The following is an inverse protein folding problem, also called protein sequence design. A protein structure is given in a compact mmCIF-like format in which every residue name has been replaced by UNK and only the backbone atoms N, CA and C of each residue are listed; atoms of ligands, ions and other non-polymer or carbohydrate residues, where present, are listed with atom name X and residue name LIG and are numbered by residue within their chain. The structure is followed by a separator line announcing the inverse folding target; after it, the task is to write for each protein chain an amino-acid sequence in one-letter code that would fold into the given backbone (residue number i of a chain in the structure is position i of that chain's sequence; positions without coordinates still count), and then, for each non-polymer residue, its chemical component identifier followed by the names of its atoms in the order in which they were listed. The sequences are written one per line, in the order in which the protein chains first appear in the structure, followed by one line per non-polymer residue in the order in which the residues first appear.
data_IF_046153680322
#
_entry.id   IF_046153680322
#
_cell.length_a   1.000
_cell.length_b   1.000
_cell.length_c   1.000
_cell.angle_alpha   90.00
_cell.angle_beta   90.00
_cell.angle_gamma   90.00
#
_symmetry.space_group_name_H-M   'P 1'
#
loop_
_entity.id
_entity.type
_entity.pdbx_description
1 polymer ?
#
# COMPACT_ATOMS: atom_id res chain seq x y z
N UNK A 1 -6.04 -33.37 -36.73
CA UNK A 1 -6.77 -33.19 -35.06
C UNK A 1 -5.31 -33.37 -34.00
N UNK A 2 -4.76 -32.08 -32.88
CA UNK A 2 -6.23 -31.42 -32.78
C UNK A 2 -5.26 -30.14 -32.52
N UNK A 3 -6.10 -29.27 -32.65
CA UNK A 3 -5.70 -27.58 -32.02
C UNK A 3 -6.18 -27.25 -30.97
N UNK A 4 -5.45 -26.85 -29.61
CA UNK A 4 -5.91 -26.46 -28.37
C UNK A 4 -6.33 -24.73 -28.71
N UNK A 5 -7.83 -24.86 -28.84
CA UNK A 5 -8.34 -23.48 -28.44
C UNK A 5 -8.39 -23.60 -27.35
N UNK A 6 -7.86 -22.17 -26.67
CA UNK A 6 -7.96 -21.54 -25.57
C UNK A 6 -8.99 -20.21 -25.63
N UNK A 7 -10.37 -20.46 -25.31
CA UNK A 7 -11.25 -19.27 -25.66
C UNK A 7 -10.97 -18.60 -24.19
N UNK A 8 -10.04 -17.66 -24.12
CA UNK A 8 -10.32 -16.65 -22.92
C UNK A 8 -12.04 -15.85 -23.25
N UNK A 9 -12.69 -16.39 -21.87
CA UNK A 9 -13.97 -16.57 -21.41
C UNK A 9 -13.61 -14.36 -21.00
N UNK A 10 -14.26 -13.90 -22.00
CA UNK A 10 -13.87 -12.08 -21.48
C UNK A 10 -15.36 -11.47 -21.05
N UNK A 11 -14.93 -12.21 -19.56
CA UNK A 11 -15.84 -11.32 -18.87
C UNK A 11 -15.37 -10.32 -18.14
N UNK A 12 -16.37 -9.00 -19.34
CA UNK A 12 -16.16 -7.77 -18.82
C UNK A 12 -15.89 -7.59 -17.72
N UNK A 13 -15.13 -6.77 -17.33
CA UNK A 13 -14.63 -6.73 -16.14
C UNK A 13 -15.41 -5.19 -15.47
N UNK A 14 -16.39 -5.34 -14.73
CA UNK A 14 -17.22 -4.06 -14.37
C UNK A 14 -16.41 -3.43 -13.03
N UNK A 15 -15.25 -3.18 -12.94
CA UNK A 15 -14.10 -2.56 -12.29
C UNK A 15 -15.07 -0.93 -12.29
N UNK A 16 -15.58 -0.56 -11.43
CA UNK A 16 -15.92 0.86 -11.22
C UNK A 16 -14.64 1.49 -11.85
N UNK A 17 -15.06 2.85 -12.25
CA UNK A 17 -13.79 3.97 -11.97
C UNK A 17 -13.34 4.31 -11.06
N UNK A 18 -12.00 4.14 -10.81
CA UNK A 18 -11.59 4.91 -9.36
C UNK A 18 -12.07 6.54 -8.94
N UNK A 19 -12.97 6.69 -7.64
CA UNK A 19 -13.14 8.00 -7.30
C UNK A 19 -11.75 8.82 -7.44
N UNK A 20 -12.23 10.40 -7.67
CA UNK A 20 -11.52 11.25 -7.49
C UNK A 20 -10.44 11.39 -5.65
N UNK A 21 -10.85 11.10 -5.00
CA UNK A 21 -10.28 11.01 -3.54
C UNK A 21 -9.46 9.48 -3.52
N UNK A 22 -9.71 8.89 -4.11
CA UNK A 22 -8.52 7.85 -4.53
C UNK A 22 -7.47 8.10 -4.83
N UNK A 23 -7.76 8.74 -5.95
CA UNK A 23 -6.49 9.18 -6.93
C UNK A 23 -5.55 10.02 -6.19
N UNK A 24 -6.47 11.24 -5.66
CA UNK A 24 -5.49 12.00 -5.04
C UNK A 24 -4.76 11.19 -3.38
N UNK A 25 -5.71 10.65 -2.83
CA UNK A 25 -5.03 10.05 -2.19
C UNK A 25 -3.50 9.18 -2.60
N UNK A 26 -3.69 7.94 -3.92
CA UNK A 26 -2.97 7.59 -4.40
C UNK A 26 -1.31 8.28 -4.34
N UNK A 27 -1.72 9.55 -5.52
CA UNK A 27 -1.19 10.98 -5.53
C UNK A 27 -0.48 11.80 -4.60
N UNK A 28 -0.22 11.52 -3.53
CA UNK A 28 0.27 11.55 -2.07
C UNK A 28 0.91 10.79 -2.15
N UNK A 29 0.33 9.35 -1.92
CA UNK A 29 1.85 8.44 -1.25
C UNK A 29 2.30 8.28 -2.52
N UNK A 30 2.48 8.10 -3.50
CA UNK A 30 3.39 8.26 -4.73
C UNK A 30 4.62 9.19 -4.60
N UNK A 31 3.94 10.32 -4.09
CA UNK A 31 4.96 11.90 -3.79
C UNK A 31 5.90 11.33 -2.76
N UNK A 32 6.01 10.65 -2.14
CA UNK A 32 7.26 10.00 -1.22
C UNK A 32 8.16 9.55 -1.19
N UNK A 33 9.51 10.13 -1.29
CA UNK A 33 10.40 9.93 -2.12
C UNK A 33 11.59 8.38 -1.39
N UNK A 34 10.45 7.69 -1.30
CA UNK A 34 10.76 6.32 -0.21
C UNK A 34 11.85 4.98 -0.92
N UNK A 35 12.68 5.38 -1.08
CA UNK A 35 13.51 4.84 -2.21
C UNK A 35 14.26 3.59 -1.27
N UNK A 36 14.99 2.14 -1.33
CA UNK A 36 15.05 1.47 -0.60
C UNK A 36 16.35 2.03 0.22
N UNK A 37 16.55 1.93 1.45
CA UNK A 37 17.53 2.11 2.20
C UNK A 37 17.43 3.65 2.51
N UNK A 38 16.34 4.70 1.85
CA UNK A 38 16.11 5.96 2.58
C UNK A 38 15.15 5.90 3.73
N UNK A 39 15.07 7.46 3.90
CA UNK A 39 14.05 7.36 5.76
C UNK A 39 12.58 7.48 4.87
N UNK A 40 11.55 6.82 5.91
CA UNK A 40 10.16 6.63 5.30
C UNK A 40 9.42 7.45 6.77
N UNK A 41 9.74 7.91 7.66
CA UNK A 41 9.31 8.66 8.83
C UNK A 41 8.24 9.36 8.22
N UNK A 42 8.51 10.28 6.96
CA UNK A 42 7.45 11.80 6.80
C UNK A 42 6.29 10.59 6.17
N UNK A 43 6.63 9.77 5.45
CA UNK A 43 5.36 8.82 5.01
C UNK A 43 4.50 7.69 5.83
N UNK A 44 5.54 7.13 7.29
CA UNK A 44 4.61 6.82 8.22
C UNK A 44 3.89 7.79 8.77
N UNK A 45 4.79 8.83 9.77
CA UNK A 45 3.76 10.31 10.01
C UNK A 45 1.77 10.19 9.90
N UNK A 46 2.19 10.43 8.31
CA UNK A 46 0.85 11.17 7.74
C UNK A 46 0.35 9.84 7.46
N UNK A 47 0.67 8.47 7.07
CA UNK A 47 -0.32 7.61 7.27
C UNK A 47 -0.80 7.24 8.57
N UNK A 48 0.52 7.43 9.53
CA UNK A 48 -0.71 6.77 10.68
C UNK A 48 -1.70 7.71 11.43
N UNK A 49 -1.24 9.30 11.05
CA UNK A 49 -2.35 10.57 11.07
C UNK A 49 -3.98 9.98 10.98
N UNK A 50 -3.58 9.87 9.60
CA UNK A 50 -4.76 8.87 8.39
C UNK A 50 -5.51 8.02 9.11
N UNK A 51 -4.69 6.92 9.24
CA UNK A 51 -5.28 5.98 10.12
C UNK A 51 -6.18 5.92 11.07
N UNK A 52 -5.35 6.46 12.35
CA UNK A 52 -5.81 7.10 13.26
C UNK A 52 -7.18 7.71 13.65
N UNK A 53 -7.44 8.63 12.40
CA UNK A 53 -8.19 9.20 11.93
C UNK A 53 -9.51 8.37 11.56
N UNK A 54 -9.31 7.46 10.56
CA UNK A 54 -10.13 6.40 10.10
C UNK A 54 -10.60 5.46 11.26
N UNK A 55 -10.02 5.31 12.61
CA UNK A 55 -10.12 4.71 13.36
C UNK A 55 -9.51 2.90 13.69
N UNK A 56 -8.50 3.45 13.04
CA UNK A 56 -7.16 2.48 13.68
C UNK A 56 -6.52 2.83 14.70
N UNK A 57 -6.26 1.27 15.32
CA UNK A 57 -5.06 1.57 16.51
C UNK A 57 -4.04 1.14 15.71
N UNK A 58 -3.25 2.41 15.86
CA UNK A 58 -1.64 2.62 15.06
C UNK A 58 -0.66 2.46 16.21
N UNK A 59 0.14 1.46 15.97
CA UNK A 59 1.44 0.96 15.91
C UNK A 59 2.80 1.39 15.34
N UNK A 60 3.46 1.89 15.70
CA UNK A 60 4.76 2.38 14.55
C UNK A 60 5.99 1.31 15.48
N UNK A 61 6.79 0.61 14.55
CA UNK A 61 7.71 0.04 14.71
C UNK A 61 8.90 0.37 14.59
N UNK A 62 9.80 0.88 15.29
CA UNK A 62 10.90 1.62 14.64
C UNK A 62 11.67 0.65 14.05
N UNK A 63 12.10 0.95 13.08
CA UNK A 63 13.66 0.28 12.40
C UNK A 63 14.94 0.79 12.87
N UNK A 64 15.66 0.75 11.10
CA UNK A 64 17.11 1.47 11.41
C UNK A 64 16.77 2.59 11.14
N UNK A 65 17.96 3.52 11.44
CA UNK A 65 17.88 4.63 11.17
C UNK A 65 17.16 5.88 10.09
N UNK A 66 16.27 6.36 10.95
CA UNK A 66 15.12 7.31 10.22
C UNK A 66 14.12 6.29 9.34
N UNK A 67 14.01 5.22 9.96
CA UNK A 67 13.26 4.33 9.20
C UNK A 67 12.19 3.26 10.18
N UNK A 68 10.46 3.12 9.72
CA UNK A 68 9.92 2.36 10.93
C UNK A 68 8.98 1.60 9.58
N UNK A 69 8.25 0.61 10.22
CA UNK A 69 7.12 -0.03 9.84
C UNK A 69 5.77 0.40 10.80
N UNK A 70 4.48 0.26 10.04
CA UNK A 70 3.57 0.82 10.55
C UNK A 70 2.58 -0.30 10.61
N UNK A 71 1.78 -0.79 12.32
CA UNK A 71 0.86 -1.92 12.06
C UNK A 71 0.08 -1.15 12.42
N UNK A 72 -1.04 -1.13 11.37
CA UNK A 72 -2.74 -0.92 11.73
C UNK A 72 -3.70 -1.98 12.11
N UNK A 73 -4.55 -1.69 13.27
CA UNK A 73 -5.59 -2.45 13.68
C UNK A 73 -7.04 -1.63 13.26
N UNK A 74 -7.57 -2.62 12.49
CA UNK A 74 -9.14 -2.43 12.66
C UNK A 74 -10.08 -3.04 13.42
N UNK A 75 -11.31 -2.97 13.89
CA UNK A 75 -11.99 -4.09 14.78
C UNK A 75 -11.22 -4.06 16.22
N UNK A 76 -12.42 -5.11 16.37
CA UNK A 76 -12.01 -5.29 18.08
C UNK A 76 -10.40 -6.35 18.55
N UNK A 77 -10.25 -6.33 19.79
CA UNK A 77 -9.08 -7.07 20.19
C UNK A 77 -9.69 -8.15 20.60
N UNK A 78 -9.74 -9.40 19.24
CA UNK A 78 -9.65 -10.32 19.80
C UNK A 78 -9.18 -11.54 18.52
N UNK A 79 -9.57 -12.69 18.91
CA UNK A 79 -8.18 -13.23 18.06
C UNK A 79 -8.94 -13.87 16.76
N UNK A 80 -8.18 -14.22 15.85
CA UNK A 80 -8.42 -14.31 14.61
C UNK A 80 -8.35 -13.12 13.45
N UNK A 81 -8.61 -12.72 12.36
CA UNK A 81 -8.82 -11.85 11.22
C UNK A 81 -7.68 -12.23 10.22
N UNK A 82 -7.52 -11.04 9.65
CA UNK A 82 -6.83 -10.80 8.31
C UNK A 82 -5.50 -10.20 8.30
N UNK A 83 -4.59 -10.32 7.65
CA UNK A 83 -3.37 -9.67 7.93
C UNK A 83 -2.93 -9.09 6.26
N UNK A 84 -2.80 -7.98 6.13
CA UNK A 84 -2.75 -7.47 4.60
C UNK A 84 -0.93 -6.39 5.22
N UNK A 85 -0.29 -7.37 4.27
CA UNK A 85 1.27 -6.42 4.45
C UNK A 85 1.30 -5.65 2.66
N UNK A 86 2.69 -5.10 3.37
CA UNK A 86 2.93 -4.49 1.55
C UNK A 86 4.10 -3.74 2.39
N UNK A 87 5.22 -2.96 1.79
CA UNK A 87 6.16 -2.15 2.15
C UNK A 87 6.37 -0.79 1.24
N UNK A 88 6.35 0.47 2.13
CA UNK A 88 6.80 1.44 1.44
C UNK A 88 8.07 2.34 0.70
N UNK A 89 9.19 1.09 0.74
CA UNK A 89 9.83 1.16 -0.30
C UNK A 89 9.91 1.00 -1.68
N UNK A 90 10.79 2.08 -2.45
CA UNK A 90 10.84 1.23 -3.89
C UNK A 90 12.15 0.95 -4.29
N UNK A 91 12.17 0.34 -5.76
CA UNK A 91 14.01 0.77 -6.10
C UNK A 91 13.90 1.84 -6.82
N UNK A 92 15.17 2.15 -6.73
CA UNK A 92 15.25 3.58 -7.62
C UNK A 92 15.10 3.61 -8.86
N UNK A 93 14.38 4.91 -9.43
CA UNK A 93 14.35 4.76 -10.76
C UNK A 93 15.72 4.73 -11.99
N UNK A 94 16.24 3.60 -11.85
CA UNK A 94 17.14 3.48 -13.19
C UNK A 94 17.36 4.22 -14.12
N UNK A 95 18.46 4.78 -14.70
CA UNK A 95 18.40 5.57 -15.97
C UNK A 95 17.85 5.36 -17.37
N UNK A 96 16.99 4.18 -17.69
CA UNK A 96 16.05 3.26 -18.71
C UNK A 96 17.22 2.95 -19.91
N UNK A 97 18.34 2.59 -19.16
CA UNK A 97 19.76 1.83 -20.31
C UNK A 97 20.07 0.76 -20.45
#
# INVERSE_FOLDING_TARGET
MYGFGWTIHGMASTRPAPSGSLLDLLADLVAFPTESRTPNLELIDLYADRAAGAGAVVNVVPGETGRANLHLRFGPDAPGGVLVSGHTDVVPAGSGR
#
